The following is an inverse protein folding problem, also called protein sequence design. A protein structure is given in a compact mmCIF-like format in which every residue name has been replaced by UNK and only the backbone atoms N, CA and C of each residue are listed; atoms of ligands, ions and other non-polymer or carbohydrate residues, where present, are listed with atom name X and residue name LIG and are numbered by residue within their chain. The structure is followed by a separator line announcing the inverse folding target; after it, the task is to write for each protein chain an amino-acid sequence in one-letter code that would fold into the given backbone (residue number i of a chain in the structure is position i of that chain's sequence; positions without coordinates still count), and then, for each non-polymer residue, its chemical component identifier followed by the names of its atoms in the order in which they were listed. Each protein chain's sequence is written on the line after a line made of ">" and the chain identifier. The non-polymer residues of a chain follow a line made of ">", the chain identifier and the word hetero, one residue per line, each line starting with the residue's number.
data_IF_899825544757
#
_entry.id   IF_899825544757
#
_cell.length_a   1.000
_cell.length_b   1.000
_cell.length_c   1.000
_cell.angle_alpha   90.00
_cell.angle_beta   90.00
_cell.angle_gamma   90.00
#
_symmetry.space_group_name_H-M   'P 1'
#
loop_
_entity.id
_entity.type
_entity.pdbx_description
1 polymer ?
#
# COMPACT_ATOMS: atom_id res chain seq x y z
N UNK A 1 10.59 2.06 -10.67
CA UNK A 1 8.93 3.01 -11.06
C UNK A 1 7.62 2.27 -10.59
N UNK A 2 7.83 1.10 -9.93
CA UNK A 2 6.63 0.08 -9.41
C UNK A 2 6.93 0.65 -7.82
N UNK A 3 7.82 0.86 -6.97
CA UNK A 3 7.11 1.21 -5.66
C UNK A 3 6.52 2.42 -6.04
N UNK A 4 6.97 3.67 -6.17
CA UNK A 4 5.96 4.76 -6.75
C UNK A 4 4.89 5.05 -7.20
N UNK A 5 4.48 3.85 -8.01
CA UNK A 5 2.94 3.56 -8.58
C UNK A 5 2.30 3.55 -7.14
N UNK A 6 2.43 2.16 -6.15
CA UNK A 6 2.60 1.87 -5.28
C UNK A 6 1.80 2.15 -4.32
N UNK A 7 3.23 3.45 -4.09
CA UNK A 7 2.95 4.69 -3.09
C UNK A 7 2.04 5.23 -3.18
N UNK A 8 1.37 6.10 -4.58
CA UNK A 8 0.05 6.75 -4.91
C UNK A 8 -0.93 6.19 -5.21
N UNK A 9 -1.06 4.75 -4.95
CA UNK A 9 -1.93 3.74 -5.38
C UNK A 9 -2.67 3.94 -3.52
N UNK A 10 -1.29 3.49 -2.82
CA UNK A 10 -1.80 3.42 -0.88
C UNK A 10 -2.23 4.68 -0.45
N UNK A 11 -1.84 6.40 -0.95
CA UNK A 11 -1.97 7.39 -0.43
C UNK A 11 -3.91 7.65 -1.12
N UNK A 12 -3.93 7.26 -2.30
CA UNK A 12 -5.40 7.66 -2.60
C UNK A 12 -6.40 6.24 -1.88
N UNK A 13 -6.34 5.40 -1.56
CA UNK A 13 -7.31 4.30 -0.90
C UNK A 13 -7.64 4.75 0.65
N UNK A 14 -6.27 5.22 1.41
CA UNK A 14 -6.32 6.09 2.88
C UNK A 14 -6.99 6.98 2.60
N UNK A 15 -6.67 7.85 1.38
CA UNK A 15 -7.37 9.43 1.63
C UNK A 15 -8.79 8.67 1.14
N UNK A 16 -9.78 8.14 0.28
CA UNK A 16 -10.94 7.97 -0.11
C UNK A 16 -11.62 7.66 1.05
N UNK A 17 -10.89 6.85 2.13
CA UNK A 17 -11.78 5.80 3.46
C UNK A 17 -11.58 7.08 4.35
N UNK A 18 -10.60 7.83 4.45
CA UNK A 18 -10.67 8.76 5.49
C UNK A 18 -11.59 9.82 4.90
N UNK A 19 -11.61 10.13 3.65
CA UNK A 19 -12.92 11.05 3.52
C UNK A 19 -14.17 10.59 3.54
N UNK A 20 -14.44 9.23 3.85
CA UNK A 20 -15.62 8.72 3.99
C UNK A 20 -16.44 8.54 5.14
N UNK A 21 -15.30 8.29 6.12
CA UNK A 21 -15.13 7.69 7.33
C UNK A 21 -14.92 8.98 8.75
N UNK A 22 -15.44 9.78 8.50
CA UNK A 22 -14.37 11.22 9.41
C UNK A 22 -14.21 11.14 10.81
N UNK A 23 -15.47 10.50 11.22
CA UNK A 23 -15.68 10.04 12.65
C UNK A 23 -15.05 9.01 13.38
N UNK A 24 -15.08 7.86 12.37
CA UNK A 24 -14.11 7.09 13.37
C UNK A 24 -12.71 6.48 12.42
N UNK A 25 -11.93 7.63 12.92
CA UNK A 25 -10.53 7.61 12.31
C UNK A 25 -9.71 6.57 12.93
N UNK A 26 -9.61 5.35 13.58
CA UNK A 26 -8.62 4.42 14.28
C UNK A 26 -9.67 3.29 13.26
N UNK A 27 -10.72 3.12 13.20
CA UNK A 27 -11.62 2.18 12.56
C UNK A 27 -11.00 2.58 10.92
N UNK A 28 -11.08 3.93 10.41
CA UNK A 28 -10.45 4.14 9.01
C UNK A 28 -8.72 3.54 8.65
N UNK A 29 -8.03 3.50 9.74
CA UNK A 29 -7.10 3.59 9.65
C UNK A 29 -6.72 2.33 9.36
N UNK A 30 -7.12 1.74 10.53
CA UNK A 30 -7.14 -0.16 10.32
C UNK A 30 -7.47 -0.79 8.84
N UNK A 31 -9.09 -0.02 8.56
CA UNK A 31 -9.65 -0.45 7.39
C UNK A 31 -8.65 0.05 6.07
N UNK A 32 -8.26 1.06 6.09
CA UNK A 32 -7.21 0.81 5.07
C UNK A 32 -6.34 0.58 4.56
N UNK A 33 -5.61 0.37 6.17
CA UNK A 33 -4.38 -0.46 6.29
C UNK A 33 -4.34 -2.17 5.28
N UNK A 34 -5.48 -2.68 6.11
CA UNK A 34 -5.47 -4.44 5.05
C UNK A 34 -6.30 -3.91 3.87
N UNK A 35 -6.98 -3.22 3.13
CA UNK A 35 -7.17 -2.52 1.77
C UNK A 35 -6.03 -2.40 1.20
N UNK A 36 -5.02 -1.78 1.67
CA UNK A 36 -3.56 -1.19 1.08
C UNK A 36 -2.92 -2.25 1.19
N UNK A 37 -2.61 -3.29 2.16
CA UNK A 37 -2.18 -4.34 2.13
C UNK A 37 -2.24 -5.55 0.93
N UNK A 38 -3.90 -5.41 0.78
CA UNK A 38 -4.62 -6.77 -0.34
C UNK A 38 -4.40 -6.09 -1.87
N UNK A 39 -4.27 -4.62 -1.70
CA UNK A 39 -3.98 -4.01 -3.04
C UNK A 39 -2.86 -4.32 -3.42
N UNK A 40 -1.66 -3.83 -2.68
CA UNK A 40 -0.54 -4.07 -2.60
C UNK A 40 0.35 -5.12 -3.20
N UNK A 41 -0.31 -6.51 -2.59
CA UNK A 41 -0.23 -7.83 -2.82
C UNK A 41 -0.38 -8.17 -3.95
N UNK A 42 -2.04 -8.07 -4.07
CA UNK A 42 -2.31 -8.56 -5.66
C UNK A 42 -1.22 -7.57 -6.58
N UNK A 43 -1.21 -5.88 -6.24
CA UNK A 43 -0.46 -5.26 -7.55
C UNK A 43 0.53 -6.01 -7.88
N UNK A 44 1.45 -6.74 -6.73
CA UNK A 44 3.37 -7.05 -7.01
C UNK A 44 2.92 -8.72 -7.85
N UNK A 45 1.73 -8.58 -7.62
CA UNK A 45 1.61 -9.94 -8.78
C UNK A 45 0.92 -9.82 -9.90
N UNK A 46 0.23 -9.23 -10.03
CA UNK A 46 0.27 -8.24 -11.57
C UNK A 46 1.77 -8.18 -12.20
N UNK A 47 2.53 -7.19 -11.42
CA UNK A 47 3.14 -6.60 -11.90
C UNK A 47 4.65 -7.78 -12.34
N UNK A 48 4.53 -9.21 -11.29
CA UNK A 48 5.50 -10.01 -11.29
C UNK A 48 5.05 -10.66 -13.00
N UNK A 49 3.66 -10.85 -13.19
CA UNK A 49 3.30 -11.86 -14.62
C UNK A 49 3.47 -10.89 -16.09
N UNK A 50 3.55 -9.61 -15.72
CA UNK A 50 3.50 -8.02 -16.95
C UNK A 50 5.20 -8.58 -16.66
N UNK A 51 6.50 -9.22 -16.11
CA UNK A 51 7.78 -8.77 -16.55
C UNK A 51 7.98 -7.40 -16.07
N UNK A 52 7.25 -6.60 -15.12
CA UNK A 52 7.60 -5.15 -14.48
C UNK A 52 8.49 -5.28 -13.66
N UNK A 53 8.83 -6.33 -13.36
CA UNK A 53 9.84 -6.89 -12.12
C UNK A 53 10.83 -7.69 -12.68
N UNK A 54 10.97 -7.69 -13.73
CA UNK A 54 12.45 -8.17 -14.49
C UNK A 54 13.82 -7.45 -14.02
N UNK A 55 14.66 -7.79 -13.31
CA UNK A 55 15.98 -7.34 -12.96
C UNK A 55 16.78 -6.73 -13.77
N UNK A 56 17.06 -5.50 -14.55
CA UNK A 56 17.74 -4.81 -15.82
C UNK A 56 19.16 -5.71 -15.96
N UNK A 57 19.65 -6.55 -14.58
CA UNK A 57 20.94 -6.78 -14.19
C UNK A 57 21.56 -8.53 -14.89
N UNK A 58 20.13 -9.11 -14.38
CA UNK A 58 19.82 -10.58 -14.18
C UNK A 58 19.37 -11.32 -15.18
N UNK A 59 18.03 -10.15 -15.94
CA UNK A 59 16.83 -10.90 -16.48
C UNK A 59 15.92 -11.69 -16.04
N UNK A 60 16.14 -12.16 -14.63
CA UNK A 60 15.59 -12.85 -13.57
C UNK A 60 14.49 -12.20 -13.35
N UNK A 61 13.30 -13.31 -13.24
CA UNK A 61 12.05 -12.84 -12.61
C UNK A 61 12.36 -12.29 -11.22
N UNK A 62 11.61 -11.36 -10.36
CA UNK A 62 11.95 -11.35 -8.84
C UNK A 62 11.06 -12.52 -8.26
N UNK A 63 11.95 -13.26 -7.62
CA UNK A 63 11.23 -14.45 -6.71
C UNK A 63 11.19 -13.69 -5.35
N UNK A 64 9.90 -13.91 -5.37
CA UNK A 64 8.64 -13.44 -3.96
C UNK A 64 8.65 -14.45 -3.09
N UNK A 65 8.83 -15.48 -3.32
CA UNK A 65 8.34 -16.94 -2.40
C UNK A 65 9.03 -17.19 -1.19
N UNK A 66 10.32 -17.13 -1.23
CA UNK A 66 11.24 -16.91 0.12
C UNK A 66 10.82 -15.67 1.10
N UNK A 67 10.26 -14.60 0.31
CA UNK A 67 10.16 -12.85 0.94
C UNK A 67 8.95 -12.80 1.35
N UNK A 68 7.76 -13.04 1.09
CA UNK A 68 6.60 -13.10 1.03
C UNK A 68 6.42 -12.66 2.71
N UNK A 69 6.17 -13.34 3.83
CA UNK A 69 6.19 -12.98 4.79
C UNK A 69 6.56 -11.62 5.33
N UNK A 70 7.97 -11.66 4.89
CA UNK A 70 8.77 -10.08 4.86
C UNK A 70 7.99 -9.23 4.56
N UNK A 71 7.82 -9.29 3.20
CA UNK A 71 7.18 -7.91 2.49
C UNK A 71 5.90 -7.88 2.93
N UNK A 72 4.59 -8.44 3.59
CA UNK A 72 4.11 -8.87 3.91
C UNK A 72 3.55 -7.97 5.19
N UNK A 73 4.88 -8.27 5.98
CA UNK A 73 4.88 -7.03 7.04
C UNK A 73 5.48 -5.82 6.42
N UNK A 74 6.69 -5.71 5.93
CA UNK A 74 6.85 -4.06 5.96
C UNK A 74 5.81 -3.74 5.06
N UNK A 75 4.60 -4.09 4.09
CA UNK A 75 3.61 -3.76 3.77
C UNK A 75 2.98 -3.04 4.39
N UNK A 76 2.17 -3.75 5.32
CA UNK A 76 1.43 -3.68 6.70
C UNK A 76 1.83 -2.51 7.64
N UNK A 77 3.08 -2.21 7.63
CA UNK A 77 3.90 -1.57 8.78
C UNK A 77 3.60 -0.07 7.83
N UNK A 78 4.23 -0.07 6.81
CA UNK A 78 3.64 1.11 5.70
C UNK A 78 2.49 2.00 5.48
N UNK A 79 1.70 0.90 5.10
CA UNK A 79 -0.13 0.90 4.84
C UNK A 79 -0.57 1.90 6.18
N UNK A 80 -0.05 1.08 7.26
CA UNK A 80 -0.66 1.60 8.30
C UNK A 80 0.14 3.29 8.47
N UNK A 81 1.54 3.17 8.44
CA UNK A 81 2.09 4.95 8.76
C UNK A 81 1.16 5.62 7.25
N UNK A 82 0.75 5.36 6.23
CA UNK A 82 0.67 6.03 5.51
C UNK A 82 -0.88 6.47 5.65
N UNK A 83 -1.40 5.81 6.13
CA UNK A 83 -2.71 5.80 6.46
C UNK A 83 -3.03 6.89 7.70
N UNK A 84 -2.60 6.49 9.26
CA UNK A 84 -1.91 7.15 9.96
C UNK A 84 -2.40 8.61 9.25
N UNK A 85 -0.81 8.81 8.22
CA UNK A 85 -0.45 9.98 8.35
C UNK A 85 -1.85 11.03 7.00
N UNK A 86 -1.82 10.31 6.24
CA UNK A 86 -3.23 10.93 5.50
C UNK A 86 -4.61 10.90 6.49
N UNK A 87 -4.96 9.87 7.17
CA UNK A 87 -6.15 10.74 8.11
C UNK A 87 -5.91 11.89 8.77
N UNK A 88 -4.48 11.91 9.69
CA UNK A 88 -4.63 12.60 10.36
C UNK A 88 -4.60 14.20 9.13
N UNK A 89 -3.60 14.21 8.33
CA UNK A 89 -3.52 15.50 7.18
C UNK A 89 -4.76 15.77 7.05
N UNK A 90 -6.21 14.92 7.05
CA UNK A 90 -7.71 15.18 5.99
C UNK A 90 -8.52 15.34 7.51
N UNK A 91 -7.88 15.26 8.73
CA UNK A 91 -8.58 15.30 9.75
C UNK A 91 -8.25 17.19 10.30
N UNK A 92 -6.99 17.41 9.83
CA UNK A 92 -6.53 19.08 9.82
C UNK A 92 -7.16 19.83 8.90
N UNK A 93 -7.45 19.38 7.83
CA UNK A 93 -7.75 19.71 6.57
C UNK A 93 -9.32 19.90 6.67
N UNK A 94 -9.94 19.35 7.21
CA UNK A 94 -11.62 19.32 7.06
C UNK A 94 -12.09 20.11 8.19
N UNK A 95 -10.92 20.86 9.52
CA UNK A 95 -11.68 21.39 10.93
C UNK A 95 -10.88 22.63 10.26
#
# INVERSE_FOLDING_TARGET
>A
MVPYILTILCVLVAGAIHWMAPKAYWKATLTSTVVILLFSITTLFIFQASGMLISEQTGENADFSGKLMTMTILMAFFGFLISLFVGWFLRVVRH
#
